data_IF_255619910565
#
_entry.id   IF_255619910565
#
_cell.length_a   1.000
_cell.length_b   1.000
_cell.length_c   1.000
_cell.angle_alpha   90.00
_cell.angle_beta   90.00
_cell.angle_gamma   90.00
#
_symmetry.space_group_name_H-M   'P 1'
#
loop_
_entity.id
_entity.type
_entity.pdbx_description
1 polymer ?
#
# COMPACT_ATOMS: atom_id res chain seq x y z
N UNK A 1 14.44 21.06 2.91
CA UNK A 1 15.28 20.63 2.62
C UNK A 1 15.17 18.92 2.86
N UNK A 2 15.19 17.83 2.26
CA UNK A 2 15.22 16.84 2.45
C UNK A 2 16.48 16.13 3.25
N UNK A 3 16.33 15.53 4.38
CA UNK A 3 17.49 14.75 5.05
C UNK A 3 18.23 13.96 4.21
N UNK A 4 19.42 13.89 4.70
CA UNK A 4 20.61 13.24 4.06
C UNK A 4 19.90 11.66 4.20
N UNK A 5 19.19 11.46 5.14
CA UNK A 5 19.13 9.79 4.86
C UNK A 5 17.20 9.22 3.76
N UNK A 6 16.39 10.63 3.77
CA UNK A 6 15.68 9.96 2.67
C UNK A 6 16.50 10.45 1.26
N UNK A 7 17.53 11.40 1.31
CA UNK A 7 18.26 11.07 -0.07
C UNK A 7 18.98 10.00 -0.67
N UNK A 8 19.52 9.20 0.68
CA UNK A 8 20.17 8.16 0.50
C UNK A 8 19.33 6.86 0.12
N UNK A 9 18.02 7.08 0.99
CA UNK A 9 17.27 6.13 0.36
C UNK A 9 17.08 6.20 -1.06
N UNK A 10 16.10 7.56 -1.32
CA UNK A 10 16.34 7.34 -2.97
C UNK A 10 16.77 7.02 -3.57
N UNK A 11 18.30 7.19 -3.52
CA UNK A 11 18.94 7.07 -4.67
C UNK A 11 19.69 5.45 -4.63
N UNK A 12 19.99 4.90 -3.74
CA UNK A 12 20.12 3.13 -3.32
C UNK A 12 19.27 2.44 -3.53
N UNK A 13 18.00 2.85 -2.94
CA UNK A 13 16.58 2.04 -3.52
C UNK A 13 16.31 1.76 -4.99
N UNK A 14 16.13 2.97 -5.80
CA UNK A 14 16.56 3.18 -7.06
C UNK A 14 17.03 2.64 -7.73
N UNK A 15 18.71 2.55 -7.24
CA UNK A 15 19.82 1.37 -7.85
C UNK A 15 19.09 0.09 -8.00
N UNK A 16 19.36 -0.42 -6.54
CA UNK A 16 18.68 -1.51 -6.51
C UNK A 16 17.35 -2.35 -7.43
N UNK A 17 16.58 -1.26 -7.42
CA UNK A 17 15.11 -1.71 -8.30
C UNK A 17 15.33 -1.55 -9.75
N UNK A 18 16.52 -0.73 -9.82
CA UNK A 18 16.97 -1.03 -11.71
C UNK A 18 17.70 -2.17 -11.75
N UNK A 19 18.14 -2.41 -10.97
CA UNK A 19 19.04 -3.39 -10.84
C UNK A 19 17.88 -5.14 -11.28
N UNK A 20 16.82 -5.18 -10.26
CA UNK A 20 16.30 -5.81 -10.56
C UNK A 20 15.39 -6.21 -12.04
N UNK A 21 14.99 -5.25 -12.05
CA UNK A 21 14.59 -5.06 -13.15
C UNK A 21 14.66 -4.92 -14.51
N UNK A 22 16.42 -4.92 -14.16
CA UNK A 22 17.05 -5.09 -16.10
C UNK A 22 16.74 -6.10 -16.88
N UNK A 23 16.51 -5.76 -18.06
CA UNK A 23 16.39 -6.72 -18.84
C UNK A 23 14.93 -7.35 -19.54
N UNK A 24 14.04 -7.22 -17.99
CA UNK A 24 12.34 -7.30 -18.03
C UNK A 24 12.09 -6.38 -18.85
N UNK A 25 10.96 -6.75 -19.60
CA UNK A 25 10.05 -6.18 -20.61
C UNK A 25 8.24 -6.62 -20.44
N UNK A 26 7.55 -5.79 -21.51
CA UNK A 26 5.92 -6.21 -21.39
C UNK A 26 5.80 -7.52 -21.58
N UNK A 27 5.26 -8.02 -21.33
CA UNK A 27 4.99 -9.57 -21.98
C UNK A 27 3.66 -9.05 -23.31
N UNK A 28 3.70 -10.13 -24.45
CA UNK A 28 3.19 -9.59 -25.45
C UNK A 28 1.90 -9.70 -25.11
N UNK A 29 1.05 -10.71 -24.32
CA UNK A 29 0.10 -10.71 -24.08
C UNK A 29 -0.62 -9.29 -22.97
N UNK A 30 -0.10 -8.16 -22.96
CA UNK A 30 -0.46 -7.50 -21.60
C UNK A 30 -0.67 -6.58 -22.69
N UNK A 31 -1.97 -5.95 -22.16
CA UNK A 31 -2.49 -4.43 -22.94
C UNK A 31 -2.23 -3.47 -21.53
N UNK A 32 -1.02 -2.28 -21.57
CA UNK A 32 -1.09 -1.10 -20.77
C UNK A 32 -1.24 -0.09 -21.19
N UNK A 33 -1.54 0.93 -19.49
CA UNK A 33 -2.66 2.16 -19.94
C UNK A 33 -1.75 2.50 -19.48
N UNK A 34 -0.85 3.71 -19.37
CA UNK A 34 0.29 4.36 -18.61
C UNK A 34 -0.10 5.80 -18.55
N UNK A 35 0.66 6.36 -17.60
CA UNK A 35 0.46 7.86 -17.05
C UNK A 35 -1.03 8.24 -16.98
N UNK A 36 -1.65 7.54 -16.50
CA UNK A 36 -3.24 8.31 -16.86
C UNK A 36 -3.38 9.36 -15.44
N UNK A 37 -3.75 10.45 -15.39
CA UNK A 37 -4.22 11.34 -14.35
C UNK A 37 -5.25 11.02 -12.98
N UNK A 38 -5.16 10.65 -11.85
CA UNK A 38 -6.38 10.36 -11.00
C UNK A 38 -6.86 11.42 -10.02
N UNK A 39 -5.47 12.73 -10.22
CA UNK A 39 -6.01 13.62 -9.43
C UNK A 39 -4.67 15.11 -9.28
N UNK A 40 -4.68 16.10 -9.11
CA UNK A 40 -4.21 17.42 -9.32
C UNK A 40 -2.87 17.48 -8.87
N UNK A 41 -1.77 16.68 -8.78
CA UNK A 41 -0.50 16.35 -8.22
C UNK A 41 0.51 16.21 -9.28
N UNK A 42 -0.06 16.13 -10.93
CA UNK A 42 0.53 16.06 -11.55
C UNK A 42 1.69 14.14 -11.87
N UNK A 43 2.64 14.24 -11.63
CA UNK A 43 3.38 12.99 -11.81
C UNK A 43 3.26 12.20 -10.40
N UNK A 44 2.93 13.00 -9.12
CA UNK A 44 2.87 12.46 -8.04
C UNK A 44 1.04 11.60 -8.12
N UNK A 45 0.17 11.63 -9.01
CA UNK A 45 -1.11 11.54 -9.25
C UNK A 45 -1.19 10.55 -10.61
N UNK A 46 -0.85 9.78 -10.91
CA UNK A 46 -0.62 8.72 -12.10
C UNK A 46 -0.87 7.70 -11.78
N UNK A 47 -1.18 6.97 -12.47
CA UNK A 47 -1.65 5.45 -12.48
C UNK A 47 -1.36 4.77 -13.91
N UNK A 48 -1.29 3.57 -13.76
CA UNK A 48 -1.05 2.59 -14.95
C UNK A 48 -2.10 1.39 -14.57
N UNK A 49 -2.57 1.10 -15.60
CA UNK A 49 -3.27 -0.14 -15.75
C UNK A 49 -2.77 -1.40 -16.77
N UNK A 50 -3.04 -2.07 -16.16
CA UNK A 50 -2.90 -4.10 -16.81
C UNK A 50 -3.42 -4.77 -16.71
N UNK A 51 -4.21 -5.63 -17.69
CA UNK A 51 -4.65 -6.51 -18.41
C UNK A 51 -4.29 -7.15 -19.35
N UNK A 52 -4.84 -8.54 -19.56
CA UNK A 52 -4.49 -9.21 -20.88
C UNK A 52 -4.99 -8.68 -22.31
N UNK A 53 -4.64 -8.89 -23.31
CA UNK A 53 -5.20 -8.61 -24.62
C UNK A 53 -6.54 -8.83 -25.05
N UNK A 54 -7.02 -9.87 -24.45
CA UNK A 54 -7.94 -10.51 -24.93
C UNK A 54 -9.38 -10.46 -23.75
N UNK A 55 -9.37 -9.01 -23.47
CA UNK A 55 -9.86 -9.38 -21.96
C UNK A 55 -11.78 -8.27 -22.99
N UNK A 56 -12.57 -9.13 -22.62
CA UNK A 56 -13.70 -8.96 -22.90
C UNK A 56 -15.06 -8.25 -22.41
N UNK A 57 -15.16 -8.77 -21.31
CA UNK A 57 -15.15 -8.37 -19.84
C UNK A 57 -14.71 -7.96 -18.61
N UNK A 58 -15.80 -7.34 -18.10
CA UNK A 58 -14.68 -7.19 -16.60
C UNK A 58 -14.02 -7.79 -16.02
N UNK A 59 -12.79 -7.85 -15.67
CA UNK A 59 -11.74 -8.50 -14.82
C UNK A 59 -11.96 -8.39 -13.10
N UNK A 60 -11.86 -9.10 -12.53
CA UNK A 60 -11.59 -9.50 -10.63
C UNK A 60 -10.47 -8.49 -10.62
N UNK A 61 -9.85 -7.23 -9.97
CA UNK A 61 -9.33 -6.20 -9.69
C UNK A 61 -8.15 -5.93 -8.96
N UNK A 62 -6.83 -5.79 -8.95
CA UNK A 62 -6.01 -5.92 -7.45
C UNK A 62 -6.02 -4.24 -7.90
N UNK A 63 -6.07 -3.44 -6.86
CA UNK A 63 -5.23 -1.97 -6.41
C UNK A 63 -4.18 -2.27 -5.28
N UNK A 64 -3.15 -2.28 -6.07
CA UNK A 64 -1.26 -2.07 -5.06
C UNK A 64 -1.13 -1.35 -4.59
N UNK A 65 -0.87 -0.97 -3.49
CA UNK A 65 -0.30 0.10 -3.08
C UNK A 65 1.37 -0.07 -2.98
N UNK A 66 2.04 0.34 -3.04
CA UNK A 66 3.58 0.34 -3.20
C UNK A 66 3.90 1.01 -2.15
N UNK A 67 5.25 -0.15 -1.72
CA UNK A 67 5.95 0.26 -0.30
C UNK A 67 7.05 1.05 -0.18
N UNK A 68 8.18 1.45 0.20
CA UNK A 68 8.85 2.12 0.00
C UNK A 68 9.05 3.42 1.34
N UNK A 69 9.07 3.00 2.77
CA UNK A 69 8.71 3.86 3.78
C UNK A 69 8.36 4.93 3.75
N UNK A 70 7.31 5.30 3.02
CA UNK A 70 6.34 6.69 2.68
C UNK A 70 7.36 7.71 2.03
N UNK A 71 8.35 7.34 1.69
CA UNK A 71 9.89 8.71 1.46
C UNK A 71 10.10 8.42 -0.38
N UNK A 72 9.54 6.61 -0.73
CA UNK A 72 10.57 6.49 -1.74
C UNK A 72 9.14 5.43 -2.29
N UNK A 73 9.32 5.19 -3.73
CA UNK A 73 8.59 3.97 -4.42
C UNK A 73 8.04 4.59 -5.74
N UNK A 74 7.48 4.08 -6.36
CA UNK A 74 6.49 4.91 -7.68
C UNK A 74 6.05 3.26 -8.24
N UNK A 75 4.87 3.53 -8.93
CA UNK A 75 4.26 2.60 -10.01
C UNK A 75 5.22 1.62 -10.56
N UNK A 76 6.52 2.49 -11.15
CA UNK A 76 7.59 1.81 -12.32
C UNK A 76 8.01 0.75 -11.29
N UNK A 77 8.25 0.79 -9.96
CA UNK A 77 8.90 -0.65 -9.70
C UNK A 77 8.52 -1.83 -9.27
N UNK A 78 6.79 -1.24 -9.67
CA UNK A 78 5.91 -2.73 -9.17
C UNK A 78 4.76 -3.34 -10.42
N UNK A 79 5.40 -2.96 -12.05
CA UNK A 79 4.74 -2.82 -12.59
C UNK A 79 5.09 -4.57 -13.44
N UNK A 80 6.44 -4.97 -13.22
CA UNK A 80 6.38 -6.25 -13.84
C UNK A 80 5.54 -7.24 -12.84
N UNK A 81 5.71 -6.91 -11.41
CA UNK A 81 4.71 -7.74 -10.56
C UNK A 81 3.15 -7.33 -11.12
N UNK A 82 3.18 -6.53 -10.96
CA UNK A 82 1.31 -6.35 -11.81
C UNK A 82 1.10 -6.95 -13.08
N UNK A 83 2.00 -6.30 -13.74
CA UNK A 83 1.95 -7.57 -15.20
C UNK A 83 1.91 -9.30 -15.21
N UNK A 84 2.74 -9.51 -14.51
CA UNK A 84 2.60 -10.92 -13.90
C UNK A 84 0.44 -11.62 -13.35
N UNK A 85 0.62 -10.51 -12.03
CA UNK A 85 -0.94 -10.67 -11.90
C UNK A 85 -1.58 -10.43 -13.02
N UNK A 86 -1.59 -9.42 -13.81
CA UNK A 86 -2.53 -9.16 -15.15
C UNK A 86 -2.52 -10.99 -16.10
N UNK A 87 -1.35 -11.38 -15.98
CA UNK A 87 -1.87 -12.60 -17.26
C UNK A 87 -2.08 -13.52 -16.58
N UNK A 88 -2.89 -13.41 -15.29
CA UNK A 88 -3.36 -14.26 -14.23
C UNK A 88 -4.83 -14.27 -14.51
N UNK A 89 -5.14 -13.29 -14.87
CA UNK A 89 -6.59 -12.89 -15.54
C UNK A 89 -7.18 -11.67 -14.67
N UNK A 90 -6.10 -10.89 -13.73
CA UNK A 90 -6.50 -9.68 -13.30
C UNK A 90 -6.57 -8.60 -13.90
N UNK A 91 -7.32 -7.21 -13.71
CA UNK A 91 -7.06 -5.97 -13.80
C UNK A 91 -6.19 -5.50 -13.04
N UNK A 92 -4.82 -5.09 -13.00
CA UNK A 92 -4.16 -4.34 -12.17
C UNK A 92 -4.18 -3.03 -12.30
N UNK A 93 -4.16 -2.45 -11.08
CA UNK A 93 -4.06 -0.85 -10.94
C UNK A 93 -3.01 -0.52 -10.09
N UNK A 94 -2.00 0.15 -10.54
CA UNK A 94 -0.62 0.51 -9.78
C UNK A 94 -0.69 2.25 -10.07
N UNK A 95 -0.28 2.02 -9.27
CA UNK A 95 0.03 4.11 -8.77
C UNK A 95 1.42 4.77 -8.38
N UNK A 96 1.45 5.73 -8.39
CA UNK A 96 1.90 6.69 -7.05
C UNK A 96 1.40 7.62 -6.42
N UNK A 97 1.52 7.59 -5.55
CA UNK A 97 0.79 8.23 -4.26
C UNK A 97 1.94 9.53 -3.67
N UNK A 98 1.70 10.78 -3.21
CA UNK A 98 2.36 11.99 -2.76
C UNK A 98 3.22 11.27 -1.50
N UNK A 99 4.70 11.54 -1.61
CA UNK A 99 5.60 11.30 -0.87
C UNK A 99 5.99 11.85 -0.08
N UNK A 100 6.68 11.65 1.25
CA UNK A 100 6.98 11.90 2.38
C UNK A 100 8.63 12.42 2.09
N UNK A 101 9.35 13.45 2.78
CA UNK A 101 8.70 14.54 3.52
C UNK A 101 8.36 15.89 2.89
N UNK A 102 7.71 16.07 1.23
CA UNK A 102 7.46 17.56 0.49
C UNK A 102 6.17 16.87 0.96
N UNK A 103 5.30 15.98 1.22
CA UNK A 103 3.78 15.73 1.32
C UNK A 103 3.65 14.67 2.42
N UNK A 104 3.44 15.19 4.22
CA UNK A 104 2.96 14.62 4.78
C UNK A 104 1.87 13.94 5.40
N UNK A 105 1.60 13.00 6.28
CA UNK A 105 0.18 12.47 6.51
C UNK A 105 -0.64 13.06 6.79
N UNK A 106 -1.67 13.15 6.13
CA UNK A 106 -2.55 12.22 5.15
C UNK A 106 -2.13 12.00 4.29
N UNK A 107 -1.59 12.86 3.02
CA UNK A 107 -1.51 13.15 1.96
C UNK A 107 -1.67 11.52 0.99
N UNK A 108 -1.08 10.70 1.49
CA UNK A 108 -0.62 9.37 0.74
C UNK A 108 -2.25 8.47 0.64
N UNK A 109 -3.46 8.83 1.93
CA UNK A 109 -4.06 8.51 2.28
C UNK A 109 -5.35 8.74 1.22
N UNK A 110 -5.49 10.41 1.39
CA UNK A 110 -6.30 11.22 0.38
C UNK A 110 -5.80 10.89 -1.51
N UNK A 111 -4.72 10.39 -1.55
CA UNK A 111 -4.63 9.66 -2.63
C UNK A 111 -4.95 8.48 -3.14
N UNK A 112 -4.95 7.75 -2.35
CA UNK A 112 -5.15 5.97 -2.10
C UNK A 112 -7.21 6.13 -2.26
N UNK A 113 -7.82 7.31 -1.84
CA UNK A 113 -9.11 7.61 -1.58
C UNK A 113 -9.18 8.02 -3.19
N UNK A 114 -8.54 9.10 -3.94
CA UNK A 114 -8.92 9.33 -5.10
C UNK A 114 -8.55 8.97 -6.26
N UNK A 115 -7.38 7.17 -6.18
CA UNK A 115 -7.39 6.15 -7.17
C UNK A 115 -9.05 5.20 -6.08
N UNK A 116 -9.18 4.91 -5.79
CA UNK A 116 -10.53 4.47 -5.60
C UNK A 116 -12.02 5.40 -6.21
N UNK A 117 -11.52 6.58 -5.99
CA UNK A 117 -12.85 7.14 -6.60
C UNK A 117 -12.31 6.81 -8.25
N UNK A 118 -11.43 6.96 -9.01
CA UNK A 118 -11.15 6.92 -9.96
C UNK A 118 -11.22 5.24 -10.67
N UNK A 119 -11.23 4.28 -10.08
CA UNK A 119 -11.68 2.88 -10.45
C UNK A 119 -13.10 3.07 -10.32
N UNK A 120 -14.11 3.58 -9.41
CA UNK A 120 -15.21 3.77 -9.33
C UNK A 120 -15.97 4.31 -10.69
N UNK A 121 -15.21 5.16 -11.11
CA UNK A 121 -15.97 6.45 -11.89
C UNK A 121 -15.36 5.65 -13.24
N UNK A 122 -14.14 5.08 -13.85
CA UNK A 122 -13.96 4.39 -14.63
C UNK A 122 -13.64 3.10 -15.27
N UNK A 123 -14.38 2.16 -14.46
CA UNK A 123 -14.27 0.78 -14.45
C UNK A 123 -14.62 0.20 -15.33
N UNK A 124 -16.13 0.67 -16.49
CA UNK A 124 -15.84 0.55 -17.56
C UNK A 124 -15.12 0.38 -19.06
N UNK A 125 -14.31 1.28 -19.00
CA UNK A 125 -13.38 2.03 -20.16
C UNK A 125 -12.25 1.13 -19.88
N UNK A 126 -11.63 0.54 -18.35
CA UNK A 126 -10.66 0.07 -18.35
C UNK A 126 -10.58 -1.75 -17.64
N UNK A 127 -11.61 -2.21 -18.10
CA UNK A 127 -11.91 -3.73 -17.94
C UNK A 127 -12.15 -4.09 -15.88
N UNK A 128 -12.34 -3.22 -15.42
CA UNK A 128 -12.82 -3.01 -14.00
C UNK A 128 -13.74 -3.35 -13.49
N UNK A 129 -13.76 -4.75 -12.71
CA UNK A 129 -15.09 -5.29 -11.35
C UNK A 129 -14.65 -4.80 -10.37
N UNK A 130 -15.78 -3.57 -10.39
CA UNK A 130 -16.12 -3.03 -8.80
C UNK A 130 -16.51 -3.73 -7.96
N UNK A 131 -17.20 -5.12 -8.49
CA UNK A 131 -17.54 -6.00 -7.24
C UNK A 131 -16.54 -7.05 -6.55
N UNK A 132 -15.52 -7.11 -7.47
CA UNK A 132 -14.54 -8.06 -7.29
C UNK A 132 -13.05 -7.67 -6.93
N UNK A 133 -13.04 -6.51 -5.67
CA UNK A 133 -11.83 -6.08 -5.89
C UNK A 133 -10.98 -6.35 -4.88
N UNK A 134 -9.82 -6.27 -4.85
CA UNK A 134 -8.56 -6.97 -4.01
C UNK A 134 -7.58 -5.96 -3.89
N UNK A 135 -7.15 -5.33 -2.61
CA UNK A 135 -6.19 -4.74 -2.29
C UNK A 135 -4.62 -5.67 -2.23
N UNK A 136 -3.09 -4.80 -2.61
CA UNK A 136 -2.26 -5.60 -2.10
C UNK A 136 -1.12 -4.56 -1.41
N UNK A 137 -0.54 -4.37 -0.54
CA UNK A 137 0.15 -3.75 -0.23
C UNK A 137 1.10 -4.05 0.48
N UNK A 138 2.57 -3.81 0.49
CA UNK A 138 3.69 -4.21 0.91
C UNK A 138 4.32 -3.16 2.17
N UNK A 139 4.87 -3.51 2.68
CA UNK A 139 5.55 -2.42 4.03
C UNK A 139 4.95 -1.19 4.28
N UNK A 140 5.79 -0.08 3.64
CA UNK A 140 4.82 1.45 4.25
C UNK A 140 3.19 1.24 3.72
N UNK A 141 3.17 0.39 2.43
CA UNK A 141 2.15 0.55 1.26
C UNK A 141 1.29 -0.52 2.11
N UNK A 142 1.15 -1.71 2.82
CA UNK A 142 0.89 -2.68 3.67
C UNK A 142 0.01 -1.75 5.11
N UNK A 143 0.83 -0.98 5.58
CA UNK A 143 0.33 0.19 6.20
C UNK A 143 -0.74 0.89 5.82
N UNK A 144 -0.33 1.52 4.71
CA UNK A 144 -1.52 2.41 4.02
C UNK A 144 -2.81 1.60 4.02
N UNK A 145 -2.91 0.63 3.14
CA UNK A 145 -3.65 -0.04 2.86
C UNK A 145 -4.21 -0.43 4.11
N UNK A 146 -3.83 -0.87 5.48
CA UNK A 146 -4.59 -1.40 6.44
C UNK A 146 -5.84 -0.32 7.21
N UNK A 147 -4.84 1.12 6.76
CA UNK A 147 -5.15 2.15 7.21
C UNK A 147 -6.30 2.73 6.84
N UNK A 148 -6.27 2.94 5.24
CA UNK A 148 -7.62 3.24 4.38
C UNK A 148 -9.10 2.66 4.43
N UNK A 149 -8.45 0.75 4.55
CA UNK A 149 -9.23 0.06 4.40
C UNK A 149 -10.32 -0.19 5.79
N UNK A 150 -9.69 0.35 7.07
CA UNK A 150 -10.16 0.70 8.30
C UNK A 150 -10.70 1.96 7.89
N UNK A 151 -10.54 3.18 7.56
CA UNK A 151 -11.16 4.20 7.23
C UNK A 151 -12.27 3.87 6.51
N UNK A 152 -12.58 2.97 5.39
CA UNK A 152 -13.83 2.99 4.66
C UNK A 152 -14.81 1.65 5.23
N UNK A 153 -14.41 0.94 6.33
CA UNK A 153 -15.14 0.23 7.23
C UNK A 153 -15.57 0.37 9.00
N UNK A 154 -15.24 1.68 8.82
CA UNK A 154 -15.15 2.29 10.04
C UNK A 154 -15.59 3.36 10.26
N UNK A 155 -16.90 3.85 9.83
CA UNK A 155 -17.52 5.51 9.88
C UNK A 155 -17.05 6.25 11.17
N UNK A 156 -17.15 6.13 12.21
CA UNK A 156 -16.28 6.76 13.37
C UNK A 156 -14.92 7.12 13.09
N UNK A 157 -14.26 6.15 12.59
CA UNK A 157 -12.44 6.73 12.12
C UNK A 157 -12.42 7.73 11.46
N UNK A 158 -13.58 7.04 9.67
CA UNK A 158 -13.43 7.99 8.48
C UNK A 158 -13.68 9.84 9.00
N UNK A 159 -14.67 10.35 10.16
CA UNK A 159 -14.59 11.59 10.24
C UNK A 159 -13.28 12.12 10.78
N UNK A 160 -11.98 10.74 11.24
CA UNK A 160 -10.97 11.85 11.37
C UNK A 160 -10.18 12.70 10.11
N UNK A 161 -10.64 12.08 9.26
CA UNK A 161 -10.12 12.21 7.47
C UNK A 161 -10.48 13.47 6.89
N UNK A 162 -10.16 14.14 6.17
CA UNK A 162 -10.63 15.11 5.21
C UNK A 162 -11.52 14.84 3.90
N UNK A 163 -11.78 13.15 3.74
CA UNK A 163 -12.35 13.16 2.65
C UNK A 163 -13.46 12.29 3.01
N UNK A 164 -14.43 11.72 1.85
CA UNK A 164 -15.30 10.58 2.17
C UNK A 164 -14.88 9.34 1.37
N UNK A 165 -14.77 8.00 2.10
CA UNK A 165 -14.29 7.29 0.99
C UNK A 165 -15.46 7.06 -0.15
N UNK A 166 -14.92 6.27 -0.96
CA UNK A 166 -14.77 6.10 -2.15
C UNK A 166 -16.66 5.39 -2.42
N UNK A 167 -16.60 4.18 -1.19
CA UNK A 167 -17.92 3.56 -1.22
C UNK A 167 -17.76 1.89 -2.05
N UNK A 168 -16.48 2.09 -2.72
CA UNK A 168 -16.21 0.60 -3.10
C UNK A 168 -15.90 -0.23 -1.97
N UNK A 169 -16.46 -1.48 -2.34
CA UNK A 169 -16.03 -2.86 -1.00
C UNK A 169 -14.56 -3.49 -1.78
N UNK A 170 -13.96 -4.18 -0.98
CA UNK A 170 -13.23 -4.59 -0.89
C UNK A 170 -13.27 -5.97 -0.73
N UNK A 171 -12.77 -7.03 -1.16
CA UNK A 171 -13.83 -8.07 -0.74
C UNK A 171 -12.36 -8.85 -0.22
N UNK A 172 -10.85 -9.10 -0.37
CA UNK A 172 -9.73 -9.03 0.19
C UNK A 172 -8.62 -8.83 0.28
N UNK A 173 -7.67 -8.47 1.20
CA UNK A 173 -6.42 -7.33 1.36
C UNK A 173 -5.20 -8.39 1.70
N UNK A 174 -3.94 -8.41 0.64
CA UNK A 174 -3.06 -8.71 0.83
C UNK A 174 -1.96 -7.75 1.62
N UNK A 175 -1.34 -8.26 2.77
CA UNK A 175 -0.24 -7.29 3.59
C UNK A 175 1.11 -7.57 3.85
N UNK A 176 1.75 -7.28 2.89
CA UNK A 176 2.91 -7.84 2.71
C UNK A 176 4.01 -7.58 3.32
N UNK A 177 4.89 -7.93 4.10
CA UNK A 177 6.24 -7.14 4.70
C UNK A 177 5.52 -6.16 5.78
N UNK A 178 4.82 -6.32 6.31
CA UNK A 178 4.21 -4.47 6.89
C UNK A 178 4.16 -4.18 7.80
N UNK A 179 4.20 -2.94 7.93
CA UNK A 179 4.44 -2.38 9.51
C UNK A 179 2.86 -1.69 10.02
N UNK A 180 2.81 -2.06 11.44
CA UNK A 180 0.95 -1.97 11.36
C UNK A 180 0.50 -1.08 12.86
N UNK A 181 1.54 -1.19 13.32
CA UNK A 181 1.24 -0.39 14.84
C UNK A 181 1.93 1.11 14.54
N UNK A 182 1.77 2.10 14.10
CA UNK A 182 2.36 3.38 13.51
C UNK A 182 1.53 4.64 14.62
N UNK A 183 1.05 4.19 15.60
CA UNK A 183 0.89 4.73 17.05
C UNK A 183 2.08 4.56 18.07
N UNK A 184 2.28 3.86 18.44
CA UNK A 184 3.77 3.48 19.17
C UNK A 184 4.82 3.72 18.15
N UNK A 185 5.90 4.84 18.25
CA UNK A 185 6.78 4.70 17.46
C UNK A 185 8.09 3.76 17.63
N UNK A 186 8.18 3.34 18.86
CA UNK A 186 8.87 2.34 19.47
C UNK A 186 8.91 1.06 18.97
N UNK A 187 7.60 0.82 18.81
CA UNK A 187 7.46 -0.62 17.95
C UNK A 187 7.87 -0.15 16.03
N UNK A 188 7.88 0.59 15.61
CA UNK A 188 8.59 0.82 14.27
C UNK A 188 10.12 0.76 14.08
N UNK A 189 10.28 -0.35 13.32
CA UNK A 189 11.96 -0.27 13.11
C UNK A 189 12.66 1.08 12.62
N UNK A 190 12.30 1.45 11.73
CA UNK A 190 12.92 2.86 11.17
C UNK A 190 12.02 4.17 11.48
N UNK A 191 11.64 4.49 12.95
CA UNK A 191 11.58 5.79 13.61
C UNK A 191 11.60 6.67 12.74
N UNK A 192 12.68 6.97 12.53
CA UNK A 192 13.23 8.00 11.72
C UNK A 192 12.42 8.31 10.16
N UNK A 193 12.45 7.26 9.71
CA UNK A 193 11.55 7.86 8.41
C UNK A 193 10.24 7.50 8.58
N UNK A 194 9.67 7.27 9.99
CA UNK A 194 8.64 7.63 10.15
C UNK A 194 8.05 8.99 10.54
N UNK A 195 9.10 9.71 10.80
CA UNK A 195 8.73 11.13 11.38
C UNK A 195 8.83 11.87 10.17
N UNK A 196 9.77 11.50 9.06
CA UNK A 196 9.72 11.85 7.64
C UNK A 196 8.22 12.28 7.20
N UNK A 197 7.41 11.15 7.47
CA UNK A 197 6.44 10.81 7.30
C UNK A 197 4.95 11.85 8.24
N UNK A 198 5.20 11.75 9.07
CA UNK A 198 4.32 12.29 10.59
C UNK A 198 4.48 13.70 10.87
N UNK A 199 5.47 13.88 10.52
CA UNK A 199 6.15 14.98 11.02
C UNK A 199 7.14 15.20 12.68
N UNK A 200 7.69 15.86 12.83
CA UNK A 200 8.03 15.81 13.96
C UNK A 200 8.29 16.10 15.08
N UNK A 201 6.89 17.12 15.04
CA UNK A 201 6.06 17.52 15.89
C UNK A 201 4.92 16.44 16.67
N UNK A 202 4.96 15.52 16.12
CA UNK A 202 3.99 14.37 16.47
C UNK A 202 3.68 14.26 17.62
N UNK A 203 4.79 14.21 18.77
CA UNK A 203 4.23 13.97 20.40
C UNK A 203 5.08 15.09 20.84
N UNK A 204 3.89 16.31 19.89
CA UNK A 204 3.97 17.61 20.87
C UNK A 204 2.60 17.79 21.72
N UNK A 205 2.89 18.93 22.59
CA UNK A 205 1.45 18.82 23.44
C UNK A 205 0.61 19.71 22.75
N UNK A 206 0.11 19.38 21.32
CA UNK A 206 -0.62 20.42 20.97
C UNK A 206 -2.12 19.59 20.58
N UNK A 207 -3.57 20.46 20.44
CA UNK A 207 -4.66 19.48 19.90
C UNK A 207 -4.10 19.09 18.30
N UNK A 208 -3.45 19.54 17.29
CA UNK A 208 -3.10 19.18 16.22
C UNK A 208 -2.33 17.78 16.09
N UNK A 209 -1.24 17.58 17.14
CA UNK A 209 -0.50 16.85 17.39
C UNK A 209 -1.26 15.25 17.62
N UNK A 210 -2.40 15.86 18.93
CA UNK A 210 -3.09 14.90 19.73
C UNK A 210 -3.76 14.37 18.76
N UNK A 211 -4.53 15.17 17.69
CA UNK A 211 -5.36 14.61 16.76
C UNK A 211 -4.84 13.67 16.01
N UNK A 212 -3.54 14.20 15.54
CA UNK A 212 -3.03 13.32 14.25
C UNK A 212 -2.51 11.75 14.82
N UNK A 213 -1.79 11.83 16.18
CA UNK A 213 -1.23 11.18 17.26
C UNK A 213 -2.74 9.95 17.20
N UNK A 214 -3.81 10.33 17.65
CA UNK A 214 -4.90 9.70 17.65
C UNK A 214 -5.57 8.94 16.43
N UNK A 215 -5.84 9.44 15.06
CA UNK A 215 -5.96 8.96 14.15
C UNK A 215 -4.56 8.18 13.38
N UNK A 216 -3.49 8.08 14.11
CA UNK A 216 -2.44 7.23 13.47
C UNK A 216 -2.78 5.52 14.39
N UNK A 217 -3.78 5.68 15.46
CA UNK A 217 -3.90 3.92 16.05
C UNK A 217 -4.82 3.61 15.04
N UNK A 218 -4.65 2.86 14.08
CA UNK A 218 -5.44 2.53 13.11
C UNK A 218 -6.13 0.94 14.08
N UNK A 219 -5.02 0.29 14.82
CA UNK A 219 -5.50 -0.70 14.77
C UNK A 219 -6.45 -0.96 16.10
N UNK A 220 -6.84 0.48 16.44
CA UNK A 220 -7.86 0.60 17.63
C UNK A 220 -9.08 0.71 16.84
N UNK A 221 -9.39 1.25 15.44
CA UNK A 221 -10.77 1.31 14.68
C UNK A 221 -10.84 -0.15 13.99
N UNK A 222 -10.01 -0.58 14.28
CA UNK A 222 -10.47 -1.96 13.05
C UNK A 222 -12.11 -2.99 14.05
N UNK A 223 -12.92 -3.20 12.76
CA UNK A 223 -13.65 -3.88 13.15
C UNK A 223 -14.08 -5.01 12.09
N UNK A 224 -14.98 -5.85 12.51
CA UNK A 224 -15.40 -6.91 11.54
C UNK A 224 -15.75 -7.05 10.67
N UNK A 225 -15.94 -5.30 10.25
CA UNK A 225 -16.51 -4.79 8.54
C UNK A 225 -15.19 -4.95 7.71
N UNK A 226 -13.70 -4.83 8.65
CA UNK A 226 -12.53 -4.87 7.67
C UNK A 226 -12.40 -6.33 6.85
N UNK A 227 -11.93 -5.73 5.57
CA UNK A 227 -11.79 -6.93 4.87
C UNK A 227 -11.45 -8.15 5.05
N UNK A 228 -11.60 -9.49 4.81
CA UNK A 228 -10.17 -10.83 4.40
C UNK A 228 -8.85 -10.09 4.80
N UNK A 229 -8.66 -11.02 4.84
CA UNK A 229 -6.79 -10.09 4.95
C UNK A 229 -5.49 -11.84 5.05
N UNK A 230 -4.78 -11.51 4.04
CA UNK A 230 -3.80 -12.50 4.20
C UNK A 230 -2.82 -11.60 4.63
N UNK A 231 -1.75 -12.04 5.21
CA UNK A 231 -0.63 -11.48 5.80
C UNK A 231 0.60 -12.38 5.47
N UNK A 232 1.58 -11.82 4.61
CA UNK A 232 3.02 -12.46 4.59
C UNK A 232 4.10 -12.00 5.17
N UNK A 233 4.78 -12.21 5.15
CA UNK A 233 6.24 -12.19 5.88
C UNK A 233 7.46 -12.89 5.26
N UNK A 234 8.59 -13.16 5.87
CA UNK A 234 9.68 -13.77 5.84
C UNK A 234 10.30 -13.58 7.01
N UNK A 235 11.15 -15.10 7.40
CA UNK A 235 12.24 -14.92 8.37
C UNK A 235 13.47 -14.29 8.66
N UNK A 236 13.85 -13.54 7.39
CA UNK A 236 14.97 -12.64 7.33
C UNK A 236 14.30 -10.55 6.82
N UNK A 237 12.98 -10.83 7.63
CA UNK A 237 12.05 -9.53 7.50
C UNK A 237 12.30 -8.95 8.53
N UNK A 238 12.67 -7.74 8.24
CA UNK A 238 13.16 -6.55 9.61
C UNK A 238 11.46 -6.37 10.29
N UNK A 239 9.99 -6.54 9.27
CA UNK A 239 9.13 -6.17 9.52
C UNK A 239 8.85 -7.33 10.11
N UNK A 240 9.04 -8.50 10.23
CA UNK A 240 8.36 -9.87 10.55
C UNK A 240 7.69 -9.69 12.05
N UNK A 241 8.33 -9.21 13.44
CA UNK A 241 7.82 -8.85 14.19
C UNK A 241 6.10 -8.33 14.32
N UNK A 242 6.15 -7.57 13.21
CA UNK A 242 4.87 -6.88 13.01
C UNK A 242 3.64 -7.90 12.50
N UNK A 243 4.35 -8.84 12.23
CA UNK A 243 3.25 -9.97 11.37
C UNK A 243 2.54 -10.47 12.51
N UNK A 244 2.36 -11.00 13.08
CA UNK A 244 1.76 -12.21 14.30
C UNK A 244 1.31 -11.22 15.07
N UNK A 245 1.45 -10.19 15.82
CA UNK A 245 0.67 -9.21 16.02
C UNK A 245 -0.65 -8.81 15.60
N UNK A 246 -0.42 -8.27 14.21
CA UNK A 246 -1.42 -8.10 13.41
C UNK A 246 -2.50 -8.82 13.07
N UNK A 247 -1.69 -10.42 12.88
CA UNK A 247 -3.00 -10.97 12.93
C UNK A 247 -3.76 -11.50 14.11
N UNK A 248 -2.57 -11.95 15.19
CA UNK A 248 -3.54 -11.83 16.56
C UNK A 248 -4.57 -10.24 16.59
N UNK A 249 -4.63 -9.75 16.20
CA UNK A 249 -5.51 -8.44 16.34
C UNK A 249 -6.71 -8.33 15.58
N UNK A 250 -6.38 -9.42 14.13
CA UNK A 250 -7.32 -9.40 13.30
C UNK A 250 -8.13 -10.56 13.61
N UNK A 251 -7.81 -11.53 14.23
CA UNK A 251 -8.50 -12.37 14.92
C UNK A 251 -9.34 -12.37 16.31
N UNK A 252 -8.89 -11.28 17.03
CA UNK A 252 -9.59 -10.83 18.04
C UNK A 252 -10.66 -10.04 17.79
N UNK A 253 -10.90 -9.30 16.56
CA UNK A 253 -12.29 -8.49 16.05
C UNK A 253 -12.69 -9.05 15.39
N UNK A 254 -12.57 -10.74 14.92
CA UNK A 254 -13.10 -11.56 14.25
C UNK A 254 -12.99 -11.52 12.76
N UNK A 255 -12.21 -10.81 12.15
CA UNK A 255 -11.67 -10.91 10.81
C UNK A 255 -11.12 -12.16 10.59
N UNK A 256 -11.67 -12.66 8.96
CA UNK A 256 -10.66 -13.94 8.61
C UNK A 256 -9.94 -13.66 8.36
N UNK A 257 -8.59 -14.00 8.59
CA UNK A 257 -7.56 -13.86 8.22
C UNK A 257 -6.18 -15.00 8.36
N UNK A 258 -5.46 -14.92 7.52
CA UNK A 258 -4.21 -16.40 7.34
C UNK A 258 -2.52 -15.24 7.43
N UNK A 259 -1.74 -16.21 8.36
CA UNK A 259 -0.32 -15.97 8.64
C UNK A 259 0.20 -16.78 7.78
N UNK A 260 1.37 -16.05 6.98
CA UNK A 260 2.39 -17.09 5.87
C UNK A 260 4.00 -16.49 6.17
N UNK A 261 4.38 -17.31 6.81
CA UNK A 261 6.22 -16.95 6.96
C UNK A 261 6.87 -17.91 6.19
N UNK A 262 7.76 -16.92 4.95
CA UNK A 262 8.23 -17.37 4.13
C UNK A 262 9.22 -17.72 4.39
N UNK A 263 10.36 -18.40 3.65
CA UNK A 263 11.97 -18.66 3.93
C UNK A 263 12.34 -19.34 5.18
N UNK A 264 13.52 -20.04 5.48
CA UNK A 264 14.43 -20.31 6.07
C UNK A 264 15.63 -19.66 7.08
N UNK A 265 15.24 -19.73 8.15
CA UNK A 265 17.30 -19.16 9.07
C UNK A 265 18.28 -19.99 7.83
N UNK A 266 18.53 -20.44 7.88
CA UNK A 266 19.92 -21.00 6.71
C UNK A 266 19.76 -20.42 5.28
N UNK A 267 18.77 -19.94 4.85
CA UNK A 267 19.00 -19.50 3.71
C UNK A 267 18.08 -18.08 3.55
N UNK A 268 18.76 -17.32 3.09
CA UNK A 268 18.45 -15.35 2.90
C UNK A 268 17.94 -15.07 1.31
N UNK A 269 17.51 -16.11 0.67
CA UNK A 269 16.84 -15.93 -0.44
C UNK A 269 15.73 -15.02 -0.32
N UNK A 270 15.02 -15.22 0.74
CA UNK A 270 13.20 -14.44 0.96
C UNK A 270 13.70 -13.54 1.98
N UNK A 271 14.01 -12.36 1.32
CA UNK A 271 13.85 -10.57 2.72
C UNK A 271 13.02 -10.02 2.12
N UNK A 272 12.75 -9.07 3.01
CA UNK A 272 11.76 -7.91 3.29
C UNK A 272 11.26 -7.82 0.99
N UNK A 273 10.12 -7.49 1.21
CA UNK A 273 9.29 -7.38 -0.16
C UNK A 273 9.78 -8.32 -1.17
N UNK A 274 9.95 -9.57 -1.00
CA UNK A 274 10.37 -10.76 -1.93
C UNK A 274 9.73 -10.96 -3.08
N UNK A 275 8.39 -10.92 -2.74
CA UNK A 275 7.44 -11.07 -4.07
C UNK A 275 7.34 -10.18 -5.11
N UNK A 276 8.07 -9.16 -5.07
CA UNK A 276 8.24 -8.35 -6.42
C UNK A 276 9.51 -8.61 -7.06
N UNK A 277 9.40 -9.63 -6.32
CA UNK A 277 11.66 -10.19 -7.56
C UNK A 277 10.60 -11.25 -8.05
#
# INVERSE_FOLDING_TARGET
MLSEKVRDIRVNWKISDDKRDEGLTTPEDIVRFDNISYGPYGSDNLLDIYHRKEVTKPQKTIISVHGGGWVYGSREQYQFYGMRLAQRGFTFVNFNYRLAPEHKYPAALEDINQVFCFVRDHAKEYAIDTDHLFVVGDSAGAQLSTQYLTICSNPEYAKQFPFVPSGLKVRAVGLNCGVYDTHDPKANSDFDVFKEYVGEDLYDDTPEAKARLKSLDTLHYLTVDFPPAFIMSSVHDFTLPNAQPMYEKLQSVGIDSELHIYGSKEKEEVAHVFHIN
#
